data_IF_744750121699
#
_entry.id   IF_744750121699
#
_cell.length_a   1.000
_cell.length_b   1.000
_cell.length_c   1.000
_cell.angle_alpha   90.00
_cell.angle_beta   90.00
_cell.angle_gamma   90.00
#
_symmetry.space_group_name_H-M   'P 1'
#
loop_
_entity.id
_entity.type
_entity.pdbx_description
1 polymer ?
#
# COMPACT_ATOMS: atom_id res chain seq x y z
N UNK A 1 12.62 0.97 3.44
CA UNK A 1 13.10 0.07 3.86
C UNK A 1 14.53 0.31 5.03
N UNK A 2 15.24 1.32 4.29
CA UNK A 2 16.25 1.93 5.09
C UNK A 2 15.90 2.38 6.70
N UNK A 3 14.67 2.85 7.17
CA UNK A 3 14.08 2.73 8.75
C UNK A 3 14.70 1.28 9.16
N UNK A 4 13.59 0.41 8.97
CA UNK A 4 14.18 -0.97 9.69
C UNK A 4 15.42 -1.45 9.80
N UNK A 5 16.65 -1.45 8.49
CA UNK A 5 17.68 -1.85 8.33
C UNK A 5 18.55 -0.82 9.34
N UNK A 6 18.19 0.60 9.83
CA UNK A 6 18.72 0.98 11.16
C UNK A 6 18.46 0.53 12.39
N UNK A 7 17.65 -0.24 12.54
CA UNK A 7 17.96 -0.90 13.64
C UNK A 7 17.82 -2.68 13.61
N UNK A 8 18.26 -2.58 12.68
CA UNK A 8 18.93 -4.66 12.60
C UNK A 8 17.88 -5.21 12.20
N UNK A 9 16.53 -4.50 11.29
CA UNK A 9 15.62 -5.55 10.79
C UNK A 9 15.55 -5.76 9.18
N UNK A 10 15.38 -6.72 8.88
CA UNK A 10 15.53 -7.13 7.64
C UNK A 10 13.97 -7.63 7.01
N UNK A 11 13.63 -6.68 6.02
CA UNK A 11 11.92 -6.51 5.43
C UNK A 11 12.60 -7.60 4.22
N UNK A 12 11.25 -8.83 4.72
CA UNK A 12 11.22 -9.65 3.68
C UNK A 12 10.04 -9.34 2.46
N UNK A 13 9.15 -8.56 3.28
CA UNK A 13 8.28 -8.06 2.07
C UNK A 13 7.74 -6.82 2.40
N UNK A 14 6.74 -6.06 1.71
CA UNK A 14 6.59 -4.74 1.87
C UNK A 14 5.11 -4.36 0.86
N UNK A 15 3.94 -4.57 1.48
CA UNK A 15 3.42 -4.41 0.59
C UNK A 15 2.08 -2.75 0.93
N UNK A 16 2.01 -2.09 0.24
CA UNK A 16 0.89 -0.65 0.66
C UNK A 16 -0.44 -0.96 0.19
N UNK A 17 -0.87 -1.10 1.52
CA UNK A 17 -2.56 -1.05 1.33
C UNK A 17 -3.44 -0.11 1.35
N UNK A 18 -2.75 1.05 0.97
CA UNK A 18 -3.76 2.52 1.60
C UNK A 18 -2.78 3.63 0.85
N UNK A 19 -3.29 4.36 0.61
CA UNK A 19 -2.51 5.95 0.00
C UNK A 19 -4.05 6.87 0.28
N UNK A 20 -3.29 7.74 1.17
CA UNK A 20 -4.81 8.61 2.33
C UNK A 20 -6.21 8.05 2.40
N UNK A 21 -7.24 8.01 1.67
CA UNK A 21 -8.83 8.05 2.18
C UNK A 21 -8.40 6.58 0.77
N UNK A 22 -7.74 6.29 -0.61
CA UNK A 22 -7.88 5.07 -0.96
C UNK A 22 -7.23 4.13 -0.82
N UNK A 23 -7.95 2.87 0.06
CA UNK A 23 -8.00 1.61 -0.31
C UNK A 23 -7.73 0.32 -1.22
N UNK A 24 -6.65 -0.10 -0.73
CA UNK A 24 -6.44 -1.23 -1.67
C UNK A 24 -7.69 -2.17 -1.71
N UNK A 25 -7.84 -2.84 -0.29
CA UNK A 25 -9.22 -3.28 -0.64
C UNK A 25 -8.96 -4.55 -0.85
N UNK A 26 -9.97 -5.59 -2.00
CA UNK A 26 -9.78 -7.13 -2.21
C UNK A 26 -9.04 -6.94 -4.14
N UNK A 27 -8.68 -5.82 -4.32
CA UNK A 27 -7.85 -5.53 -5.73
C UNK A 27 -6.90 -6.86 -5.41
N UNK A 28 -7.24 -7.91 -6.85
CA UNK A 28 -6.32 -8.64 -7.14
C UNK A 28 -4.64 -7.76 -7.18
N UNK A 29 -3.97 -8.76 -7.57
CA UNK A 29 -2.41 -8.25 -8.08
C UNK A 29 -2.03 -8.24 -9.10
N UNK A 30 -1.92 -7.06 -9.61
CA UNK A 30 -1.73 -6.55 -11.11
C UNK A 30 -3.14 -5.55 -11.95
N UNK A 31 -4.30 -5.61 -11.31
CA UNK A 31 -5.53 -5.18 -11.27
C UNK A 31 -5.44 -3.53 -10.89
N UNK A 32 -6.52 -2.95 -11.94
CA UNK A 32 -6.92 -1.74 -11.31
C UNK A 32 -8.52 -1.06 -11.30
N UNK A 33 -8.88 -0.23 -10.83
CA UNK A 33 -10.23 -0.10 -10.62
C UNK A 33 -10.52 1.59 -10.31
N UNK A 34 -11.33 1.88 -11.05
CA UNK A 34 -11.39 3.27 -10.74
C UNK A 34 -11.94 3.92 -9.15
N UNK A 35 -11.73 4.86 -9.00
CA UNK A 35 -11.75 5.78 -7.87
C UNK A 35 -13.31 5.99 -7.35
N UNK A 36 -13.91 5.54 -6.43
CA UNK A 36 -14.87 6.49 -5.85
C UNK A 36 -15.10 7.53 -5.79
N UNK A 37 -16.21 8.39 -6.13
CA UNK A 37 -16.37 9.59 -5.44
C UNK A 37 -16.01 10.21 -4.55
N UNK A 38 -16.05 9.32 -3.19
CA UNK A 38 -15.59 8.90 -2.25
C UNK A 38 -13.97 9.28 -1.90
N UNK A 39 -13.31 8.61 -2.72
CA UNK A 39 -12.26 8.38 -2.56
C UNK A 39 -11.26 9.33 -3.76
N UNK A 40 -10.48 10.29 -2.41
CA UNK A 40 -9.43 11.46 -3.30
C UNK A 40 -8.18 10.97 -2.24
N UNK A 41 -7.42 12.02 -3.47
CA UNK A 41 -5.53 11.59 -2.74
C UNK A 41 -5.78 12.97 -1.58
#
# INVERSE_FOLDING_TARGET
>A
RRMCELVGLHVIGLKRVRIGNVLLGDLPTGMWRFLDKKEKF
#
